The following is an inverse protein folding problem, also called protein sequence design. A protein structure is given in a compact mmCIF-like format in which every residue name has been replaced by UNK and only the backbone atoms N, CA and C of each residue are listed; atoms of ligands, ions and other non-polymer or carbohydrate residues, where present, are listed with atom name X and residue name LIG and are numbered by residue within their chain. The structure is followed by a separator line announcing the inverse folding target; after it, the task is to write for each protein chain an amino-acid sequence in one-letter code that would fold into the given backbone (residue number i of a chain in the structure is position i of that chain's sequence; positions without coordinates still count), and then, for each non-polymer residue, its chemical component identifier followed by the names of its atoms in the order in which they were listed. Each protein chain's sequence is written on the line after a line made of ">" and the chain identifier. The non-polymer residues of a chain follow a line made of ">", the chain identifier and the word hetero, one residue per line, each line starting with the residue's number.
data_IF_093933845973
#
_entry.id   IF_093933845973
#
_cell.length_a   1.000
_cell.length_b   1.000
_cell.length_c   1.000
_cell.angle_alpha   90.00
_cell.angle_beta   90.00
_cell.angle_gamma   90.00
#
_symmetry.space_group_name_H-M   'P 1'
#
loop_
_entity.id
_entity.type
_entity.pdbx_description
1 polymer ?
#
# COMPACT_ATOMS: atom_id res chain seq x y z
N UNK A 1 -20.28 12.11 -23.00
CA UNK A 1 -21.55 11.33 -22.67
C UNK A 1 -21.97 11.93 -21.36
N UNK A 2 -23.08 13.23 -21.03
CA UNK A 2 -23.69 13.32 -19.64
C UNK A 2 -25.02 12.31 -19.43
N UNK A 3 -24.83 11.61 -18.54
CA UNK A 3 -26.15 11.39 -18.24
C UNK A 3 -26.18 9.75 -17.72
N UNK A 4 -26.83 8.63 -17.31
CA UNK A 4 -26.71 7.20 -16.63
C UNK A 4 -26.67 6.66 -17.99
N UNK A 5 -25.62 5.99 -18.20
CA UNK A 5 -25.49 5.07 -19.52
C UNK A 5 -25.95 3.89 -19.08
N UNK A 6 -26.99 2.96 -19.70
CA UNK A 6 -26.90 1.61 -19.44
C UNK A 6 -26.14 0.82 -19.51
N UNK A 7 -25.83 -0.71 -18.93
CA UNK A 7 -24.72 -1.10 -19.13
C UNK A 7 -24.58 -2.06 -20.07
N UNK A 8 -23.96 -1.57 -21.09
CA UNK A 8 -23.99 -2.44 -22.53
C UNK A 8 -23.34 -3.95 -22.16
N UNK A 9 -24.32 -4.68 -22.46
CA UNK A 9 -23.51 -6.38 -22.76
C UNK A 9 -22.88 -6.54 -23.56
N UNK A 10 -21.23 -6.51 -23.08
CA UNK A 10 -20.39 -7.13 -24.17
C UNK A 10 -20.62 -8.67 -23.51
N UNK A 11 -19.95 -9.85 -24.39
CA UNK A 11 -20.00 -10.96 -23.86
C UNK A 11 -18.82 -11.04 -23.04
N UNK A 12 -17.77 -10.33 -23.02
CA UNK A 12 -16.20 -10.54 -21.80
C UNK A 12 -16.71 -9.81 -20.27
N UNK A 13 -18.04 -9.20 -20.51
CA UNK A 13 -18.40 -8.18 -19.45
C UNK A 13 -19.45 -8.98 -19.04
N UNK A 14 -19.62 -10.05 -17.92
CA UNK A 14 -21.09 -10.85 -17.25
C UNK A 14 -21.11 -10.07 -16.18
N UNK A 15 -21.99 -10.04 -15.53
CA UNK A 15 -22.74 -10.31 -13.69
C UNK A 15 -23.74 -11.08 -13.64
N UNK A 16 -23.40 -12.00 -12.75
CA UNK A 16 -24.22 -13.16 -12.27
C UNK A 16 -24.56 -12.80 -10.84
N UNK A 17 -26.15 -12.49 -11.09
CA UNK A 17 -27.07 -11.81 -9.75
C UNK A 17 -26.89 -13.08 -8.61
N UNK A 18 -26.91 -14.07 -9.50
CA UNK A 18 -27.00 -15.31 -8.06
C UNK A 18 -26.08 -15.72 -7.24
N UNK A 19 -24.67 -15.32 -7.79
CA UNK A 19 -23.58 -15.79 -7.45
C UNK A 19 -23.26 -14.21 -7.03
N UNK A 20 -23.52 -13.02 -7.09
CA UNK A 20 -23.00 -11.36 -7.38
C UNK A 20 -21.08 -12.03 -7.74
N UNK A 21 -21.19 -12.53 -8.64
CA UNK A 21 -19.77 -12.31 -9.72
C UNK A 21 -19.94 -11.55 -10.67
N UNK A 22 -18.87 -10.64 -11.49
CA UNK A 22 -18.83 -9.93 -12.28
C UNK A 22 -17.62 -10.72 -12.98
N UNK A 23 -17.73 -10.75 -14.28
CA UNK A 23 -16.50 -11.35 -15.10
C UNK A 23 -16.21 -10.87 -15.70
N UNK A 24 -15.01 -10.88 -15.73
CA UNK A 24 -14.55 -9.32 -17.24
C UNK A 24 -12.73 -9.65 -17.62
N UNK A 25 -12.27 -9.15 -18.17
CA UNK A 25 -10.67 -9.65 -18.47
C UNK A 25 -10.53 -7.83 -18.13
N UNK A 26 -9.82 -7.81 -17.35
CA UNK A 26 -9.39 -6.71 -17.24
C UNK A 26 -7.53 -6.33 -17.74
N UNK A 27 -7.60 -5.40 -18.41
CA UNK A 27 -6.00 -5.41 -19.44
C UNK A 27 -5.06 -4.53 -18.34
N UNK A 28 -6.08 -3.07 -18.07
CA UNK A 28 -5.01 -2.02 -17.03
C UNK A 28 -5.87 -1.98 -16.19
N UNK A 29 -4.52 -1.55 -15.05
CA UNK A 29 -5.26 -0.63 -13.56
C UNK A 29 -4.60 0.72 -13.59
N UNK A 30 -4.83 1.83 -13.00
CA UNK A 30 -4.35 2.91 -13.10
C UNK A 30 -3.60 3.08 -11.74
N UNK A 31 -3.69 2.24 -10.91
CA UNK A 31 -2.80 2.16 -9.79
C UNK A 31 -2.03 1.53 -9.63
N UNK A 32 -1.24 0.83 -8.74
CA UNK A 32 0.23 -0.25 -9.22
C UNK A 32 0.23 -1.29 -7.74
N UNK A 33 -0.77 -1.36 -6.96
CA UNK A 33 -0.46 -1.64 -5.75
C UNK A 33 -1.90 -2.78 -5.16
N UNK A 34 -1.60 -3.68 -5.12
CA UNK A 34 -2.48 -4.21 -4.15
C UNK A 34 -2.53 -4.19 -2.40
N UNK A 35 -3.69 -4.11 -2.23
CA UNK A 35 -4.03 -3.36 -0.63
C UNK A 35 -5.00 -4.48 -0.29
N UNK A 36 -4.82 -4.83 0.95
CA UNK A 36 -6.04 -5.21 2.15
C UNK A 36 -6.65 -3.82 2.99
N UNK A 37 -7.92 -4.13 3.36
CA UNK A 37 -8.31 -3.35 4.69
C UNK A 37 -7.74 -4.49 6.07
N UNK A 38 -7.22 -3.76 6.92
CA UNK A 38 -6.42 -4.16 8.53
C UNK A 38 -7.13 -3.28 9.43
N UNK A 39 -7.51 -3.78 10.90
CA UNK A 39 -8.01 -3.29 11.92
C UNK A 39 -6.36 -2.04 12.11
N UNK A 40 -6.74 -0.89 12.19
CA UNK A 40 -5.74 -0.26 12.95
C UNK A 40 -5.95 0.32 14.01
N UNK A 41 -4.94 0.51 15.29
CA UNK A 41 -4.99 0.34 16.50
C UNK A 41 -5.08 2.63 16.38
N UNK A 42 -4.79 2.88 15.38
CA UNK A 42 -5.46 4.37 15.33
C UNK A 42 -5.12 4.70 13.77
N UNK A 43 -5.29 5.84 13.37
CA UNK A 43 -5.72 6.28 12.05
C UNK A 43 -4.33 6.43 11.50
N UNK A 44 -3.91 6.24 10.99
CA UNK A 44 -2.55 6.42 9.90
C UNK A 44 -2.18 7.18 8.75
N UNK A 45 -1.43 8.25 8.63
CA UNK A 45 -1.00 9.16 7.37
C UNK A 45 -0.68 7.83 6.35
N UNK A 46 -0.84 8.51 4.76
CA UNK A 46 -0.42 7.46 3.78
C UNK A 46 0.76 7.65 3.96
N UNK A 47 1.57 6.23 3.30
CA UNK A 47 2.85 5.71 3.10
C UNK A 47 3.69 5.32 4.41
N UNK A 48 2.94 5.80 6.31
CA UNK A 48 3.34 4.96 6.77
C UNK A 48 3.80 3.45 6.65
N UNK A 49 4.72 3.15 7.11
CA UNK A 49 5.25 1.47 7.27
C UNK A 49 4.49 1.26 8.36
N UNK A 50 3.50 -0.41 8.13
CA UNK A 50 2.87 -0.99 9.35
C UNK A 50 3.11 -2.24 9.92
N UNK A 51 3.30 -2.72 11.00
CA UNK A 51 3.62 -3.98 11.52
C UNK A 51 2.22 -4.75 11.79
N UNK A 52 2.41 -5.92 11.83
CA UNK A 52 1.76 -7.20 12.91
C UNK A 52 1.95 -6.39 14.36
N UNK A 53 0.65 -6.14 14.87
CA UNK A 53 0.76 -5.96 16.45
C UNK A 53 -0.01 -4.89 16.54
N UNK A 54 0.30 -4.32 18.03
CA UNK A 54 0.08 -3.25 18.83
C UNK A 54 -1.32 -3.80 19.53
N UNK A 55 -2.65 -2.85 19.33
CA UNK A 55 -3.85 -3.39 20.39
C UNK A 55 -4.75 -3.93 19.16
N UNK A 56 -4.89 -3.33 17.86
CA UNK A 56 -5.51 -4.38 16.52
C UNK A 56 -4.94 -5.02 15.88
N UNK A 57 -4.85 -5.09 14.60
CA UNK A 57 -3.89 -6.31 13.54
C UNK A 57 -3.01 -5.01 13.42
N UNK A 58 -2.90 -4.22 13.48
CA UNK A 58 -1.90 -3.24 12.80
C UNK A 58 -1.44 -1.85 13.47
N UNK A 59 -0.24 -1.93 13.84
CA UNK A 59 0.55 -0.44 14.59
C UNK A 59 1.66 -0.16 14.07
N UNK A 60 2.18 1.01 13.77
CA UNK A 60 3.25 1.58 13.15
C UNK A 60 4.56 1.04 13.29
N UNK A 61 5.31 0.76 12.28
CA UNK A 61 6.23 0.09 12.76
C UNK A 61 7.78 0.73 13.20
N UNK A 62 8.94 -0.33 13.67
CA UNK A 62 9.63 0.05 14.24
C UNK A 62 10.76 -0.13 13.47
N UNK A 63 12.11 -0.33 14.03
CA UNK A 63 13.38 -0.93 13.57
C UNK A 63 13.58 -2.46 13.83
N UNK A 64 12.87 -2.44 15.19
CA UNK A 64 12.65 -4.28 16.06
C UNK A 64 11.84 -4.59 15.40
N UNK A 65 10.49 -4.42 14.47
CA UNK A 65 9.90 -5.83 13.96
C UNK A 65 10.09 -6.51 12.99
N UNK A 66 9.68 -7.27 12.97
CA UNK A 66 9.41 -9.28 12.81
C UNK A 66 8.81 -9.45 11.86
N UNK A 67 7.65 -8.59 11.56
CA UNK A 67 7.14 -8.53 10.76
C UNK A 67 6.00 -7.55 10.06
N UNK A 68 6.89 -6.83 8.83
CA UNK A 68 6.05 -5.96 8.50
C UNK A 68 4.72 -6.38 7.51
N UNK A 69 3.37 -5.76 7.73
CA UNK A 69 2.09 -5.53 7.21
C UNK A 69 1.94 -5.01 5.74
N UNK A 70 2.80 -3.74 5.76
CA UNK A 70 2.67 -3.55 4.67
C UNK A 70 3.05 -1.83 4.69
N UNK A 71 2.65 -1.17 4.00
CA UNK A 71 2.55 0.50 3.98
C UNK A 71 1.00 1.11 3.57
N UNK A 72 0.42 2.44 4.44
CA UNK A 72 -0.83 2.74 4.58
C UNK A 72 -1.02 3.18 2.59
N UNK A 73 -1.68 2.62 1.99
CA UNK A 73 -2.03 3.41 0.60
C UNK A 73 -3.30 4.12 0.84
N UNK A 74 -3.06 5.15 -0.23
CA UNK A 74 -4.20 5.86 -0.59
C UNK A 74 -5.14 5.63 -1.71
N UNK A 75 -4.96 4.94 -2.54
CA UNK A 75 -5.43 4.70 -3.87
C UNK A 75 -4.84 3.74 -4.31
N UNK A 76 -5.52 2.34 -3.64
CA UNK A 76 -4.68 0.94 -4.82
C UNK A 76 -5.86 0.33 -5.86
N UNK A 77 -4.77 -0.57 -6.72
CA UNK A 77 -5.27 -0.86 -7.60
C UNK A 77 -6.00 -1.82 -7.89
N UNK A 78 -6.17 -2.67 -6.56
CA UNK A 78 -7.07 -3.56 -6.02
C UNK A 78 -6.89 -3.47 -4.70
N UNK A 79 -8.23 -3.59 -4.18
CA UNK A 79 -8.57 -3.39 -2.87
C UNK A 79 -9.43 -5.01 -1.92
N UNK A 80 -8.63 -5.82 -1.20
CA UNK A 80 -9.51 -6.81 -0.60
C UNK A 80 -9.44 -6.59 0.78
N UNK A 81 -10.68 -6.99 1.01
CA UNK A 81 -11.46 -7.09 2.44
C UNK A 81 -12.40 -5.98 2.13
N UNK A 82 -12.31 -4.92 1.46
CA UNK A 82 -12.79 -3.93 1.08
C UNK A 82 -14.42 -3.28 2.12
N UNK A 83 -14.91 -4.35 2.79
CA UNK A 83 -16.07 -4.18 3.90
C UNK A 83 -15.69 -3.89 5.19
N UNK A 84 -14.75 -4.82 5.75
CA UNK A 84 -13.77 -4.56 6.39
C UNK A 84 -13.45 -2.79 6.99
N UNK A 85 -13.39 -2.55 8.34
CA UNK A 85 -13.23 -1.07 8.99
C UNK A 85 -11.53 -0.99 9.18
N UNK A 86 -11.44 -0.08 8.58
CA UNK A 86 -9.51 -0.20 8.93
C UNK A 86 -9.28 0.87 7.84
N UNK A 87 -7.22 0.54 7.66
CA UNK A 87 -6.27 1.39 7.18
C UNK A 87 -6.24 0.24 5.77
N UNK A 88 -6.38 0.51 4.46
CA UNK A 88 -5.66 -0.25 3.49
C UNK A 88 -4.37 0.31 3.37
N UNK A 89 -3.68 -1.24 3.72
CA UNK A 89 -2.05 -1.47 3.61
C UNK A 89 -1.62 -1.70 2.49
N UNK A 90 -0.88 -1.70 1.89
CA UNK A 90 -0.57 -1.76 0.75
C UNK A 90 0.46 -3.25 0.41
N UNK A 91 0.40 -3.88 0.36
CA UNK A 91 0.98 -5.65 0.60
C UNK A 91 2.45 -5.42 -0.33
N UNK A 92 2.24 -5.06 -1.61
CA UNK A 92 3.05 -5.49 -2.90
C UNK A 92 2.66 -4.23 -4.26
N UNK A 93 3.65 -4.02 -4.36
CA UNK A 93 3.71 -3.04 -5.73
C UNK A 93 3.88 -1.40 -5.53
N UNK A 94 3.97 -0.38 -6.31
CA UNK A 94 4.32 0.52 -6.30
C UNK A 94 3.65 1.45 -5.46
N UNK A 95 4.15 2.34 -3.99
CA UNK A 95 3.15 3.36 -3.34
C UNK A 95 4.68 3.83 -3.02
N UNK A 96 3.74 5.47 -2.47
CA UNK A 96 4.80 6.25 -1.73
C UNK A 96 4.82 5.65 -0.48
N UNK A 97 6.16 5.78 0.43
CA UNK A 97 6.77 5.14 1.47
C UNK A 97 7.27 6.65 2.11
N UNK A 98 6.96 6.78 3.54
CA UNK A 98 7.48 8.14 4.40
C UNK A 98 8.63 7.87 4.69
N UNK A 99 9.87 8.44 3.98
CA UNK A 99 11.05 8.03 4.30
C UNK A 99 11.74 9.39 5.24
N UNK A 100 12.78 8.81 5.75
CA UNK A 100 13.67 9.87 7.04
C UNK A 100 14.76 9.62 6.00
N UNK A 101 15.84 11.04 6.10
CA UNK A 101 17.11 10.90 5.58
C UNK A 101 17.19 10.83 4.19
N UNK A 102 18.57 10.94 3.56
CA UNK A 102 18.78 10.87 1.95
C UNK A 102 18.86 9.44 1.61
N UNK A 103 17.96 9.38 0.67
CA UNK A 103 17.38 7.89 -0.32
C UNK A 103 18.16 8.57 -1.80
N UNK A 104 18.86 7.35 -2.65
CA UNK A 104 18.99 6.96 -3.80
C UNK A 104 18.22 6.25 -4.60
N UNK A 105 17.99 6.22 -5.78
CA UNK A 105 17.02 5.65 -6.99
C UNK A 105 18.06 4.20 -6.72
N UNK A 106 17.25 2.97 -6.62
CA UNK A 106 17.46 1.76 -6.60
C UNK A 106 18.23 1.06 -4.90
N UNK A 107 18.05 2.19 -4.06
CA UNK A 107 18.38 1.62 -2.93
C UNK A 107 17.07 1.32 -1.80
N UNK A 108 17.49 -0.33 -0.85
CA UNK A 108 16.82 -0.39 -0.16
C UNK A 108 16.18 0.40 1.00
N UNK A 109 15.10 0.34 1.20
CA UNK A 109 14.60 1.27 2.42
C UNK A 109 14.13 0.25 3.54
N UNK A 110 14.40 0.20 4.56
CA UNK A 110 14.10 -0.21 6.35
C UNK A 110 13.27 0.50 6.76
N UNK A 111 12.37 -0.72 7.93
CA UNK A 111 11.88 -0.09 8.91
C UNK A 111 12.39 0.93 9.94
N UNK A 112 11.82 1.94 10.39
CA UNK A 112 12.36 2.76 11.16
C UNK A 112 10.70 3.24 12.17
N UNK A 113 11.70 3.13 13.54
CA UNK A 113 11.06 4.20 14.46
C UNK A 113 9.65 5.16 13.94
N UNK A 114 8.19 4.84 14.75
CA UNK A 114 7.27 5.63 14.05
C UNK A 114 7.06 5.44 12.97
N UNK A 115 6.86 4.60 12.36
CA UNK A 115 6.29 4.05 11.01
C UNK A 115 7.03 4.75 9.75
N UNK A 116 8.19 5.59 9.79
CA UNK A 116 8.88 5.38 8.56
C UNK A 116 9.85 4.45 7.98
N UNK A 117 10.50 5.00 6.93
CA UNK A 117 11.58 4.11 6.52
C UNK A 117 12.77 5.08 6.36
N UNK A 118 13.62 4.35 5.94
CA UNK A 118 15.08 4.82 6.47
C UNK A 118 15.65 4.13 5.40
N UNK A 119 17.06 4.77 4.38
CA UNK A 119 18.35 4.04 3.89
C UNK A 119 19.26 2.90 4.61
N UNK A 120 19.25 3.54 6.18
CA UNK A 120 19.84 2.64 6.96
C UNK A 120 19.47 1.24 7.72
N UNK A 121 20.57 -0.06 7.50
CA UNK A 121 20.17 -1.18 6.89
C UNK A 121 19.78 -1.31 8.96
N UNK A 122 19.13 -1.18 9.53
CA UNK A 122 18.78 -1.45 10.93
C UNK A 122 17.37 -2.23 11.45
N UNK A 123 16.56 -1.97 10.54
CA UNK A 123 15.14 -2.66 10.36
C UNK A 123 14.57 -3.74 9.26
N UNK A 124 13.29 -4.37 9.41
CA UNK A 124 13.21 -4.97 8.38
C UNK A 124 13.24 -4.22 6.77
N UNK A 125 13.13 -4.97 5.68
CA UNK A 125 12.83 -3.92 4.21
C UNK A 125 11.72 -3.81 4.07
N UNK A 126 11.48 -2.86 3.54
CA UNK A 126 9.93 -2.22 3.24
C UNK A 126 9.88 -1.99 1.72
N UNK A 127 11.24 -1.76 0.97
CA UNK A 127 11.11 -1.63 -0.44
C UNK A 127 12.47 -1.18 -0.83
N UNK A 128 12.26 -0.93 -2.12
CA UNK A 128 13.37 -0.15 -3.07
C UNK A 128 13.08 1.09 -3.58
N UNK A 129 13.54 1.82 -3.19
CA UNK A 129 13.07 3.58 -3.89
C UNK A 129 13.53 3.72 -5.21
N UNK A 130 12.42 4.06 -5.99
CA UNK A 130 12.23 4.01 -7.24
C UNK A 130 12.79 5.79 -7.59
N UNK A 131 13.12 6.64 -6.82
CA UNK A 131 13.69 7.81 -6.93
C UNK A 131 14.92 8.24 -5.91
N UNK A 132 15.82 9.26 -6.00
CA UNK A 132 16.61 9.75 -5.39
C UNK A 132 15.91 11.16 -4.92
N UNK A 133 16.44 11.20 -3.38
CA UNK A 133 16.07 12.16 -3.05
C UNK A 133 17.45 12.89 -1.49
N UNK A 134 18.16 14.08 -1.78
CA UNK A 134 18.70 14.67 -0.71
C UNK A 134 18.51 15.40 0.32
N UNK A 135 17.12 15.51 0.32
CA UNK A 135 16.43 16.11 1.28
C UNK A 135 16.39 14.82 2.64
N UNK A 136 17.30 15.38 3.89
CA UNK A 136 17.32 14.56 4.59
C UNK A 136 16.42 14.36 5.91
N UNK A 137 14.94 15.45 5.78
CA UNK A 137 13.89 15.46 6.60
C UNK A 137 12.27 14.16 5.90
N UNK A 138 11.76 13.93 6.72
CA UNK A 138 11.09 12.95 6.23
C UNK A 138 9.87 13.87 5.20
N UNK A 139 9.94 12.69 4.06
CA UNK A 139 9.13 12.55 2.61
C UNK A 139 8.28 11.81 2.39
N UNK A 140 7.53 11.88 1.10
CA UNK A 140 7.07 10.13 0.64
C UNK A 140 8.23 10.51 -0.37
N UNK A 141 8.20 9.11 -0.48
CA UNK A 141 9.53 8.46 -1.67
C UNK A 141 8.86 7.10 -2.74
N UNK A 142 8.59 7.21 -4.33
CA UNK A 142 7.96 6.35 -4.51
C UNK A 142 9.03 4.80 -4.34
N UNK A 143 8.15 3.89 -3.60
CA UNK A 143 8.91 2.84 -3.39
C UNK A 143 8.03 1.64 -4.54
N UNK A 144 9.13 0.37 -4.19
CA UNK A 144 8.52 -0.86 -5.09
C UNK A 144 8.57 -2.17 -4.01
N UNK A 145 7.66 -2.26 -3.00
CA UNK A 145 7.65 -2.89 -1.83
C UNK A 145 8.21 -4.14 -2.19
N UNK A 146 8.93 -4.80 -1.45
CA UNK A 146 9.55 -6.08 -1.68
C UNK A 146 8.99 -6.75 -0.14
N UNK A 147 8.09 -7.99 -0.77
CA UNK A 147 8.17 -8.56 0.99
C UNK A 147 8.45 -9.77 0.81
#
# INVERSE_FOLDING_TARGET
>A
ATGTQGIETDTNLTYNPSTNVLSTTASAAQYADLAEIYAADVDYSPGTVVMIGGTAEITAANAAAQYLAGVISTAPAYLMNSSAEGEAVALVGRVPVRVLGAVNKGQAVFAADGGVATADATGPIVGIALESSSNTAEKLIECLLKV
#
